data_IF_236894833780
#
_entry.id   IF_236894833780
#
_cell.length_a   1.000
_cell.length_b   1.000
_cell.length_c   1.000
_cell.angle_alpha   90.00
_cell.angle_beta   90.00
_cell.angle_gamma   90.00
#
_symmetry.space_group_name_H-M   'P 1'
#
loop_
_entity.id
_entity.type
_entity.pdbx_description
1 polymer ?
#
# COMPACT_ATOMS: atom_id res chain seq x y z
N UNK A 1 -14.78 10.27 -2.19
CA UNK A 1 -13.19 10.83 -2.81
C UNK A 1 -11.93 9.61 -3.33
N UNK A 2 -11.31 9.62 -4.02
CA UNK A 2 -10.36 9.18 -4.07
C UNK A 2 -8.71 9.87 -4.61
N UNK A 3 -8.07 9.37 -4.04
CA UNK A 3 -6.54 9.87 -4.00
C UNK A 3 -5.28 8.98 -4.14
N UNK A 4 -4.22 9.73 -4.48
CA UNK A 4 -3.05 9.12 -4.68
C UNK A 4 -2.07 9.60 -3.51
N UNK A 5 -1.50 8.59 -3.10
CA UNK A 5 -0.25 8.90 -1.89
C UNK A 5 0.96 8.45 -2.09
N UNK A 6 1.89 9.10 -2.57
CA UNK A 6 3.01 8.83 -2.95
C UNK A 6 4.47 8.44 -1.37
N UNK A 7 4.79 7.52 -1.42
CA UNK A 7 5.91 7.39 0.08
C UNK A 7 6.82 7.12 -0.67
N UNK A 8 8.36 7.93 -0.08
CA UNK A 8 9.76 7.49 -0.59
C UNK A 8 10.26 5.96 -0.22
N UNK A 9 9.84 5.36 1.16
CA UNK A 9 9.84 4.33 2.10
C UNK A 9 8.86 4.30 2.60
N UNK A 10 8.20 2.69 2.44
CA UNK A 10 6.90 1.95 3.30
C UNK A 10 7.78 0.50 3.53
N UNK A 11 8.08 0.27 4.61
CA UNK A 11 7.65 -0.82 5.12
C UNK A 11 6.31 -1.47 5.04
N UNK A 12 5.91 -2.60 4.55
CA UNK A 12 4.17 -2.83 4.73
C UNK A 12 3.10 -2.37 5.89
N UNK A 13 4.17 -2.46 6.94
CA UNK A 13 3.39 -2.36 8.47
C UNK A 13 2.95 -1.33 7.96
N UNK A 14 3.68 -0.49 7.83
CA UNK A 14 3.39 1.58 8.13
C UNK A 14 2.85 1.83 6.99
N UNK A 15 2.16 1.47 5.86
CA UNK A 15 1.27 1.92 4.91
C UNK A 15 -0.06 1.91 5.97
N UNK A 16 -0.39 0.55 6.35
CA UNK A 16 -1.82 0.55 6.69
C UNK A 16 -1.77 1.71 8.10
N UNK A 17 -0.89 1.70 9.30
CA UNK A 17 -1.21 2.68 10.03
C UNK A 17 -1.12 4.28 9.40
N UNK A 18 -0.49 4.48 8.30
CA UNK A 18 -0.72 5.81 7.37
C UNK A 18 -2.04 6.34 7.41
N UNK A 19 -2.73 4.92 5.97
CA UNK A 19 -3.52 5.27 6.00
C UNK A 19 -4.94 5.53 7.00
N UNK A 20 -5.10 4.64 8.10
CA UNK A 20 -5.73 4.86 9.30
C UNK A 20 -5.78 6.39 9.93
N UNK A 21 -4.54 6.71 9.63
CA UNK A 21 -4.08 7.85 10.66
C UNK A 21 -4.64 9.29 9.40
N UNK A 22 -4.44 8.73 8.45
CA UNK A 22 -5.05 9.59 7.43
C UNK A 22 -6.47 10.12 7.15
N UNK A 23 -7.57 8.29 7.13
CA UNK A 23 -8.96 8.48 7.67
C UNK A 23 -9.21 9.36 8.86
N UNK A 24 -8.62 8.94 10.18
CA UNK A 24 -9.20 9.57 11.31
C UNK A 24 -9.15 11.27 10.72
N UNK A 25 -8.05 11.83 10.53
CA UNK A 25 -7.86 12.97 10.30
C UNK A 25 -8.94 13.34 9.18
N UNK A 26 -9.21 12.97 8.16
CA UNK A 26 -10.60 13.30 7.15
C UNK A 26 -11.71 13.32 7.75
N UNK A 27 -12.00 12.14 8.85
CA UNK A 27 -13.22 12.48 9.32
C UNK A 27 -13.40 13.07 10.31
N UNK A 28 -12.50 13.69 10.76
CA UNK A 28 -12.53 14.24 12.13
C UNK A 28 -12.44 16.08 12.05
N UNK A 29 -12.12 16.55 11.21
CA UNK A 29 -11.81 17.86 10.52
C UNK A 29 -12.44 18.08 9.02
N UNK A 30 -13.15 17.03 8.62
CA UNK A 30 -13.97 17.00 7.47
C UNK A 30 -15.54 16.43 6.71
N UNK A 31 -15.24 15.59 8.13
CA UNK A 31 -16.50 14.45 7.92
C UNK A 31 -16.72 13.87 6.82
N UNK A 32 -15.23 13.58 5.84
CA UNK A 32 -15.21 12.56 4.98
C UNK A 32 -15.04 11.07 5.91
N UNK A 33 -15.82 10.34 5.94
CA UNK A 33 -15.85 9.25 6.46
C UNK A 33 -15.45 7.98 5.33
N UNK A 34 -15.69 8.24 3.98
CA UNK A 34 -15.32 7.46 2.86
C UNK A 34 -14.71 7.85 1.60
N UNK A 35 -12.80 7.40 2.28
CA UNK A 35 -12.03 7.72 0.63
C UNK A 35 -11.62 6.37 0.52
N UNK A 36 -11.22 6.44 -1.14
CA UNK A 36 -10.51 5.26 -1.28
C UNK A 36 -8.57 5.98 -1.49
N UNK A 37 -7.62 5.12 -1.20
CA UNK A 37 -6.45 5.85 -1.14
C UNK A 37 -5.71 4.76 -2.39
N UNK A 38 -4.78 4.89 -2.98
CA UNK A 38 -4.20 4.09 -4.08
C UNK A 38 -2.34 4.35 -2.89
N UNK A 39 -1.64 3.64 -2.60
CA UNK A 39 -0.45 4.31 -2.12
C UNK A 39 0.71 3.45 -2.92
N UNK A 40 1.45 4.23 -3.25
CA UNK A 40 2.43 4.01 -4.22
C UNK A 40 4.16 3.88 -3.20
N UNK A 41 4.80 3.83 -3.78
CA UNK A 41 6.00 3.18 -2.68
C UNK A 41 7.40 3.61 -3.75
N UNK A 42 8.27 4.85 -4.13
CA UNK A 42 9.22 4.92 -4.94
C UNK A 42 10.61 3.84 -4.97
N UNK A 43 10.24 3.00 -3.98
CA UNK A 43 11.69 1.62 -3.76
C UNK A 43 10.44 0.46 -3.50
N UNK A 44 9.83 0.24 -4.34
CA UNK A 44 8.86 -0.67 -4.09
C UNK A 44 9.86 -1.48 -5.51
N UNK A 45 11.06 -2.09 -5.37
CA UNK A 45 12.28 -3.07 -5.98
C UNK A 45 11.05 -4.32 -5.86
N UNK A 46 10.88 -4.79 -6.83
CA UNK A 46 10.38 -5.97 -7.33
C UNK A 46 10.58 -7.48 -5.88
N UNK A 47 11.99 -7.02 -5.41
CA UNK A 47 12.22 -8.47 -4.57
C UNK A 47 11.80 -8.23 -2.98
N UNK A 48 11.38 -6.75 -2.58
CA UNK A 48 10.24 -6.15 -1.66
C UNK A 48 9.04 -6.10 -2.03
N UNK A 49 8.84 -6.98 -3.19
CA UNK A 49 7.39 -7.56 -3.70
C UNK A 49 6.43 -7.18 -2.38
N UNK A 50 5.26 -6.43 -2.01
CA UNK A 50 4.52 -6.61 -0.81
C UNK A 50 3.80 -8.09 -1.28
N UNK A 51 3.30 -9.16 -0.47
CA UNK A 51 3.12 -10.32 -0.44
C UNK A 51 1.41 -9.66 0.05
N UNK A 52 0.51 -8.87 -0.96
CA UNK A 52 -0.56 -9.47 -0.78
C UNK A 52 -1.30 -10.59 -1.37
N UNK A 53 -1.05 -11.71 -0.65
CA UNK A 53 -1.54 -12.76 -1.11
C UNK A 53 -2.11 -12.66 -2.90
N UNK A 54 -1.29 -13.63 -3.52
CA UNK A 54 -1.39 -14.24 -5.04
C UNK A 54 -1.41 -15.26 -4.58
N UNK A 55 -2.77 -15.82 -4.68
CA UNK A 55 -3.09 -17.46 -4.82
C UNK A 55 -2.39 -17.76 -6.35
N UNK A 56 -1.54 -18.92 -5.81
CA UNK A 56 -0.77 -19.99 -6.81
C UNK A 56 -0.25 -19.58 -8.29
N UNK A 57 0.65 -20.34 -9.15
CA UNK A 57 1.39 -21.81 -8.35
C UNK A 57 2.93 -21.27 -9.14
N UNK A 58 4.21 -22.33 -8.68
CA UNK A 58 5.35 -21.72 -8.52
C UNK A 58 6.17 -22.43 -10.08
N UNK A 59 6.32 -21.28 -11.12
CA UNK A 59 6.79 -21.85 -12.37
C UNK A 59 8.28 -22.30 -11.82
N UNK A 60 8.83 -23.28 -11.28
CA UNK A 60 10.34 -23.07 -11.09
C UNK A 60 11.37 -23.17 -12.39
N UNK A 61 11.98 -21.55 -12.83
CA UNK A 61 12.90 -21.42 -13.60
C UNK A 61 13.81 -22.70 -12.90
N UNK A 62 14.07 -23.83 -13.51
CA UNK A 62 15.78 -24.34 -13.58
C UNK A 62 16.25 -23.13 -14.79
N UNK A 63 17.79 -22.98 -14.76
CA UNK A 63 18.45 -23.08 -15.75
C UNK A 63 19.94 -22.85 -15.00
N UNK A 64 20.95 -23.50 -16.33
CA UNK A 64 22.35 -24.16 -16.31
C UNK A 64 23.34 -23.04 -15.60
#
# INVERSE_FOLDING_TARGET
MSCHIQVSDLQGSYGDRLLDRINQMLKERFGIAHTTFQLESEVCAPEHACTLNSKEPPTVLQSH
#
